data_IF_188622506591
#
_entry.id   IF_188622506591
#
_cell.length_a   1.000
_cell.length_b   1.000
_cell.length_c   1.000
_cell.angle_alpha   90.00
_cell.angle_beta   90.00
_cell.angle_gamma   90.00
#
_symmetry.space_group_name_H-M   'P 1'
#
loop_
_entity.id
_entity.type
_entity.pdbx_description
1 polymer ?
#
# COMPACT_ATOMS: atom_id res chain seq x y z
N UNK A 1 2.86 -24.24 -38.19
CA UNK A 1 1.73 -24.71 -37.27
C UNK A 1 2.53 -25.02 -35.84
N UNK A 2 2.69 -24.37 -34.79
CA UNK A 2 3.67 -25.41 -33.52
C UNK A 2 2.31 -24.96 -32.65
N UNK A 3 0.95 -25.54 -32.29
CA UNK A 3 0.28 -25.23 -31.29
C UNK A 3 1.13 -25.27 -29.86
N UNK A 4 1.69 -24.33 -29.52
CA UNK A 4 1.74 -24.51 -27.97
C UNK A 4 0.87 -24.45 -26.86
N UNK A 5 0.26 -25.31 -26.33
CA UNK A 5 -0.35 -25.85 -25.45
C UNK A 5 -0.83 -24.92 -24.37
N UNK A 6 -0.98 -23.75 -24.29
CA UNK A 6 -1.64 -22.81 -23.07
C UNK A 6 -2.84 -23.65 -22.80
N UNK A 7 -2.48 -23.90 -21.87
CA UNK A 7 -3.39 -24.19 -20.48
C UNK A 7 -4.18 -22.68 -20.39
N UNK A 8 -5.03 -22.77 -21.25
CA UNK A 8 -6.07 -21.44 -21.11
C UNK A 8 -6.42 -22.01 -19.37
N UNK A 9 -6.26 -21.32 -18.68
CA UNK A 9 -6.93 -20.91 -17.11
C UNK A 9 -6.67 -19.69 -16.85
N UNK A 10 -7.33 -18.64 -17.67
CA UNK A 10 -8.12 -17.72 -16.92
C UNK A 10 -9.25 -17.20 -17.82
N UNK A 11 -10.18 -17.85 -18.20
CA UNK A 11 -11.77 -17.59 -18.78
C UNK A 11 -12.47 -17.84 -17.46
N UNK A 12 -12.80 -17.03 -16.53
CA UNK A 12 -13.51 -16.75 -15.62
C UNK A 12 -13.50 -16.37 -14.22
N UNK A 13 -12.77 -15.29 -13.95
CA UNK A 13 -12.80 -13.84 -12.74
C UNK A 13 -12.45 -12.96 -13.26
N UNK A 14 -13.60 -11.77 -13.04
CA UNK A 14 -12.42 -10.63 -13.11
C UNK A 14 -11.74 -10.81 -12.41
N UNK A 15 -10.36 -10.10 -11.89
CA UNK A 15 -9.28 -10.43 -10.96
C UNK A 15 -10.07 -9.80 -9.85
N UNK A 16 -11.56 -10.00 -9.26
CA UNK A 16 -11.82 -9.35 -8.10
C UNK A 16 -10.71 -8.64 -7.01
N UNK A 17 -10.26 -7.83 -7.06
CA UNK A 17 -9.59 -7.80 -5.33
C UNK A 17 -9.97 -7.43 -4.37
N UNK A 18 -10.12 -7.58 -3.27
CA UNK A 18 -11.60 -7.63 -2.17
C UNK A 18 -10.30 -6.43 -1.61
N UNK A 19 -10.89 -5.64 -1.53
CA UNK A 19 -10.12 -3.83 -1.11
C UNK A 19 -10.51 -3.76 0.18
N UNK A 20 -11.48 -4.50 1.01
CA UNK A 20 -11.05 -4.38 2.01
C UNK A 20 -10.20 -5.00 2.85
N UNK A 21 -10.00 -5.97 2.09
CA UNK A 21 -8.82 -7.34 2.90
C UNK A 21 -7.77 -6.58 2.26
N UNK A 22 -7.11 -5.74 1.05
CA UNK A 22 -6.76 -5.06 1.15
C UNK A 22 -5.98 -3.83 1.87
N UNK A 23 -7.24 -3.58 2.52
CA UNK A 23 -7.27 -2.31 3.67
C UNK A 23 -6.44 -3.13 4.81
N UNK A 24 -6.61 -3.89 4.85
CA UNK A 24 -6.43 -4.40 6.41
C UNK A 24 -4.70 -4.42 5.99
N UNK A 25 -4.53 -5.09 4.56
CA UNK A 25 -2.80 -5.53 4.80
C UNK A 25 -2.47 -3.74 4.80
N UNK A 26 -2.65 -3.03 3.95
CA UNK A 26 -2.10 -1.71 4.08
C UNK A 26 -1.92 -1.22 5.44
N UNK A 27 -2.94 -1.65 6.49
CA UNK A 27 -2.88 -0.97 8.03
C UNK A 27 -1.94 -2.10 8.71
N UNK A 28 -1.35 -2.35 8.09
CA UNK A 28 -0.71 -3.78 8.37
C UNK A 28 -0.91 -4.98 9.74
N UNK A 29 -2.44 -5.06 9.58
CA UNK A 29 -3.57 -5.62 10.70
C UNK A 29 -2.81 -7.34 10.57
N UNK A 30 -3.05 -7.95 11.34
CA UNK A 30 -2.31 -9.47 11.55
C UNK A 30 -3.73 -10.30 11.15
N UNK A 31 -3.29 -11.90 10.74
CA UNK A 31 -4.02 -12.64 10.21
C UNK A 31 -5.51 -12.42 11.99
N UNK A 32 -4.85 -12.66 12.49
CA UNK A 32 -5.80 -12.62 13.59
C UNK A 32 -6.35 -11.35 13.41
N UNK A 33 -6.22 -10.31 13.81
CA UNK A 33 -7.08 -8.95 13.55
C UNK A 33 -7.78 -8.70 12.74
N UNK A 34 -8.05 -9.55 11.65
CA UNK A 34 -8.68 -9.15 10.36
C UNK A 34 -9.91 -10.36 10.34
N UNK A 35 -9.31 -11.85 10.85
CA UNK A 35 -10.47 -12.50 11.44
C UNK A 35 -11.56 -11.97 12.33
N UNK A 36 -11.04 -11.48 13.14
CA UNK A 36 -11.85 -10.67 14.38
C UNK A 36 -12.94 -9.83 14.10
N UNK A 37 -12.54 -9.47 13.09
CA UNK A 37 -13.40 -8.05 12.08
C UNK A 37 -14.22 -8.58 10.98
N UNK A 38 -13.67 -9.87 10.59
CA UNK A 38 -14.62 -10.50 9.48
C UNK A 38 -15.53 -11.34 10.03
N UNK A 39 -15.32 -11.92 11.15
CA UNK A 39 -16.40 -12.80 12.30
C UNK A 39 -17.34 -11.93 12.42
N UNK A 40 -17.45 -10.82 12.24
CA UNK A 40 -18.75 -10.00 12.59
C UNK A 40 -19.85 -9.58 11.75
N UNK A 41 -19.22 -10.30 10.28
CA UNK A 41 -20.07 -9.75 9.09
C UNK A 41 -20.92 -11.18 8.94
N UNK A 42 -22.44 -10.80 8.50
CA UNK A 42 -23.17 -11.48 8.31
C UNK A 42 -22.98 -13.16 7.40
N UNK A 43 -22.24 -12.65 6.63
CA UNK A 43 -21.62 -13.70 5.76
C UNK A 43 -20.99 -15.03 6.19
N UNK A 44 -20.29 -14.99 7.12
CA UNK A 44 -19.45 -15.81 7.85
C UNK A 44 -20.87 -16.90 8.87
N UNK A 45 -21.62 -16.69 9.25
CA UNK A 45 -22.92 -16.78 10.13
C UNK A 45 -23.78 -17.98 8.77
N UNK A 46 -24.38 -17.10 7.67
CA UNK A 46 -24.45 -17.25 6.31
C UNK A 46 -24.06 -18.96 5.70
N UNK A 47 -22.43 -18.80 5.40
CA UNK A 47 -21.89 -19.38 4.92
C UNK A 47 -21.19 -20.59 6.08
N UNK A 48 -21.94 -20.63 6.81
CA UNK A 48 -20.97 -21.51 8.10
C UNK A 48 -19.28 -21.40 8.15
N UNK A 49 -19.11 -20.41 8.15
CA UNK A 49 -17.21 -20.14 8.21
C UNK A 49 -16.83 -20.23 9.25
N UNK A 50 -15.71 -21.39 9.21
CA UNK A 50 -15.20 -21.59 10.64
C UNK A 50 -14.11 -20.74 10.50
N UNK A 51 -13.43 -20.51 11.99
CA UNK A 51 -11.99 -19.89 12.06
C UNK A 51 -11.03 -20.13 11.72
N UNK A 52 -10.59 -21.01 11.18
CA UNK A 52 -9.83 -22.24 10.34
C UNK A 52 -10.01 -21.51 8.58
N UNK A 53 -11.49 -22.00 8.40
CA UNK A 53 -11.31 -20.93 6.71
C UNK A 53 -11.44 -19.43 6.97
N UNK A 54 -11.89 -18.86 7.44
CA UNK A 54 -11.63 -17.45 7.91
C UNK A 54 -9.91 -17.14 7.67
N UNK A 55 -9.16 -17.72 9.15
CA UNK A 55 -7.69 -17.95 8.48
C UNK A 55 -6.77 -18.09 7.82
N UNK A 56 -7.15 -19.15 6.85
CA UNK A 56 -6.73 -19.12 5.38
C UNK A 56 -7.06 -18.67 4.74
N UNK A 57 -8.37 -17.78 4.25
CA UNK A 57 -8.57 -17.16 3.41
C UNK A 57 -8.14 -15.71 3.90
N UNK A 58 -7.78 -15.49 4.63
CA UNK A 58 -7.36 -13.53 4.94
C UNK A 58 -5.68 -13.96 4.37
N UNK A 59 -5.02 -15.81 5.10
CA UNK A 59 -3.57 -15.74 5.06
C UNK A 59 -3.39 -15.78 3.22
N UNK A 60 -4.48 -16.22 2.84
CA UNK A 60 -4.20 -16.15 0.85
C UNK A 60 -4.26 -14.55 0.24
N UNK A 61 -5.40 -14.19 1.08
CA UNK A 61 -5.25 -12.52 0.34
C UNK A 61 -4.01 -11.87 0.54
N UNK A 62 -3.57 -12.36 2.12
CA UNK A 62 -2.44 -11.40 2.57
C UNK A 62 -1.46 -11.49 1.47
N UNK A 63 -0.42 -12.77 1.29
CA UNK A 63 0.27 -13.47 0.21
C UNK A 63 0.08 -12.97 -0.78
N UNK A 64 -1.09 -12.78 -1.36
CA UNK A 64 -1.12 -12.27 -3.19
C UNK A 64 -0.73 -10.86 -2.62
N UNK A 65 -1.45 -9.88 -2.10
CA UNK A 65 -0.66 -8.83 -1.87
C UNK A 65 0.44 -8.53 -1.61
N UNK A 66 1.04 -9.46 -1.27
CA UNK A 66 2.76 -9.35 -1.00
C UNK A 66 3.42 -9.83 -1.86
N UNK A 67 3.05 -10.38 -2.85
CA UNK A 67 3.60 -10.66 -4.24
C UNK A 67 3.01 -8.99 -4.98
N UNK A 68 1.97 -8.65 -4.99
CA UNK A 68 1.48 -7.61 -5.90
C UNK A 68 2.49 -6.10 -5.07
N UNK A 69 2.77 -6.05 -4.50
CA UNK A 69 3.84 -5.31 -3.33
C UNK A 69 5.02 -4.53 -4.19
N UNK A 70 5.17 -5.58 -4.98
CA UNK A 70 6.61 -5.34 -5.96
C UNK A 70 6.44 -4.15 -7.22
N UNK A 71 5.34 -4.70 -7.47
CA UNK A 71 4.36 -3.85 -8.46
C UNK A 71 3.92 -2.36 -8.17
N UNK A 72 3.57 -2.27 -6.92
CA UNK A 72 3.24 -1.41 -6.28
C UNK A 72 4.41 0.07 -5.53
N UNK A 73 5.27 -0.67 -5.43
CA UNK A 73 6.79 -0.05 -5.02
C UNK A 73 6.99 1.18 -6.28
N UNK A 74 6.28 0.57 -7.41
CA UNK A 74 6.90 1.08 -8.81
C UNK A 74 5.27 1.21 -9.65
N UNK A 75 5.02 2.79 -9.48
CA UNK A 75 3.45 2.85 -10.18
C UNK A 75 3.14 3.13 -11.66
N UNK A 76 3.93 3.52 -11.77
CA UNK A 76 4.12 3.75 -13.66
C UNK A 76 4.27 2.13 -14.31
N UNK A 77 5.16 1.38 -13.59
CA UNK A 77 5.68 -0.23 -14.00
C UNK A 77 4.59 -0.86 -13.91
N UNK A 78 3.70 -0.59 -12.94
CA UNK A 78 2.60 -1.69 -12.69
C UNK A 78 1.20 -1.08 -12.99
N UNK A 79 1.14 0.26 -13.69
CA UNK A 79 0.18 0.42 -14.41
C UNK A 79 0.29 0.02 -16.04
N UNK A 80 2.11 -0.16 -16.38
CA UNK A 80 2.05 -0.62 -17.63
C UNK A 80 2.21 -2.31 -18.02
N UNK A 81 2.49 -2.74 -17.39
CA UNK A 81 3.26 -4.35 -17.62
C UNK A 81 1.99 -5.13 -17.24
N UNK A 82 2.64 -6.22 -18.69
CA UNK A 82 1.59 -6.75 -18.76
C UNK A 82 1.17 -7.60 -17.70
N UNK A 83 2.17 -8.05 -16.60
CA UNK A 83 1.67 -9.04 -15.73
C UNK A 83 0.37 -8.97 -14.88
N UNK A 84 0.53 -7.47 -14.61
CA UNK A 84 -1.13 -6.78 -14.32
C UNK A 84 -2.05 -6.60 -14.42
N UNK A 85 -2.17 -7.05 -16.23
CA UNK A 85 -3.59 -6.76 -17.20
C UNK A 85 -4.59 -7.41 -17.03
N UNK A 86 -4.82 -8.25 -16.15
CA UNK A 86 -5.77 -8.95 -15.21
C UNK A 86 -6.61 -7.79 -14.53
N UNK A 87 -6.07 -7.10 -14.12
CA UNK A 87 -6.97 -5.95 -13.19
C UNK A 87 -7.10 -4.41 -14.13
N UNK A 88 -8.00 -4.37 -13.97
CA UNK A 88 -8.41 -2.76 -14.44
C UNK A 88 -7.82 -1.45 -14.41
N UNK A 89 -7.68 -0.88 -15.14
CA UNK A 89 -6.94 0.55 -14.95
C UNK A 89 -7.10 1.24 -13.40
N UNK A 90 -8.63 1.12 -13.46
CA UNK A 90 -9.55 1.98 -12.34
C UNK A 90 -8.73 1.08 -11.06
N UNK A 91 -9.35 -0.12 -10.67
CA UNK A 91 -8.53 -0.78 -9.90
C UNK A 91 -6.81 -0.88 -9.48
N UNK A 92 -6.35 -0.82 -10.31
CA UNK A 92 -4.68 -0.44 -10.58
C UNK A 92 -4.40 0.76 -9.58
N UNK A 93 -5.16 1.94 -10.41
CA UNK A 93 -5.12 3.20 -9.36
C UNK A 93 -5.90 3.38 -8.47
N UNK A 94 -6.51 2.52 -7.50
CA UNK A 94 -7.09 2.76 -6.44
C UNK A 94 -6.37 2.01 -5.64
N UNK A 95 -5.34 0.59 -5.93
CA UNK A 95 -4.62 -0.02 -5.20
C UNK A 95 -3.36 0.83 -5.03
N UNK A 96 -2.65 1.39 -5.97
CA UNK A 96 -1.60 2.46 -5.52
C UNK A 96 -1.94 3.54 -4.56
N UNK A 97 -3.32 4.44 -5.15
CA UNK A 97 -4.05 5.17 -3.95
C UNK A 97 -4.16 4.63 -2.59
N UNK A 98 -4.35 3.74 -2.20
CA UNK A 98 -4.42 2.93 -1.00
C UNK A 98 -3.13 2.42 -0.20
N UNK A 99 -2.20 2.11 -1.14
CA UNK A 99 -0.54 1.57 -0.94
C UNK A 99 0.32 3.02 -0.55
N UNK A 100 -0.36 4.01 -0.95
CA UNK A 100 0.56 5.27 -0.85
C UNK A 100 -0.12 6.09 0.22
N UNK A 101 -1.62 5.81 0.79
CA UNK A 101 -1.74 6.08 1.75
C UNK A 101 -1.33 6.40 3.07
N UNK A 102 -1.61 7.79 3.37
CA UNK A 102 -0.52 7.97 5.12
C UNK A 102 -1.56 7.86 6.14
N UNK A 103 -1.05 7.64 7.22
CA UNK A 103 -1.80 8.43 8.63
C UNK A 103 -1.34 9.25 9.20
N UNK A 104 -2.40 10.15 9.82
CA UNK A 104 -2.64 11.75 10.10
C UNK A 104 -1.56 11.13 11.25
N UNK A 105 -1.36 10.42 12.39
CA UNK A 105 -1.09 10.31 13.45
C UNK A 105 0.38 9.72 13.47
N UNK A 106 0.40 9.21 12.29
CA UNK A 106 2.21 9.20 11.99
C UNK A 106 3.03 10.06 11.37
N UNK A 107 1.96 10.76 10.58
CA UNK A 107 2.75 12.19 10.18
C UNK A 107 3.24 13.45 11.21
N UNK A 108 2.21 13.40 12.44
CA UNK A 108 2.48 14.36 13.25
C UNK A 108 3.42 13.98 13.91
N UNK A 109 3.88 12.62 14.46
CA UNK A 109 4.87 12.09 14.87
C UNK A 109 6.25 12.33 14.45
N UNK A 110 6.20 12.19 12.77
CA UNK A 110 7.31 12.15 11.75
C UNK A 110 7.48 13.59 11.56
N UNK A 111 6.56 14.24 11.76
CA UNK A 111 7.16 15.86 10.90
C UNK A 111 8.02 16.53 12.80
N UNK A 112 9.15 17.35 12.18
CA UNK A 112 10.20 17.28 12.91
C UNK A 112 11.39 16.96 12.71
N UNK A 113 11.45 15.25 12.35
CA UNK A 113 12.56 14.60 11.89
C UNK A 113 13.16 14.52 10.24
N UNK A 114 13.97 14.10 10.68
CA UNK A 114 14.91 14.07 8.76
C UNK A 114 14.58 12.07 8.74
N UNK A 115 13.89 12.14 7.31
CA UNK A 115 14.04 11.01 6.31
C UNK A 115 15.49 10.59 6.83
N UNK A 116 15.84 9.87 7.58
CA UNK A 116 17.17 9.57 7.70
C UNK A 116 17.18 7.62 8.16
N UNK A 117 18.39 7.11 8.23
CA UNK A 117 18.26 5.74 8.76
C UNK A 117 17.80 6.14 10.27
N UNK A 118 18.52 7.14 10.94
CA UNK A 118 18.26 6.80 12.39
C UNK A 118 16.88 6.82 12.39
N UNK A 119 16.18 7.89 12.06
CA UNK A 119 14.60 7.89 12.11
C UNK A 119 13.56 6.72 11.63
N UNK A 120 14.24 5.65 10.51
CA UNK A 120 14.06 4.83 10.42
C UNK A 120 13.80 3.31 11.47
N UNK A 121 15.03 3.93 12.24
CA UNK A 121 15.01 3.14 13.63
C UNK A 121 13.90 3.10 14.83
N UNK A 122 13.77 4.27 14.92
CA UNK A 122 12.73 5.09 15.49
C UNK A 122 11.09 4.67 15.09
N UNK A 123 10.63 4.15 13.86
CA UNK A 123 10.06 3.51 13.67
C UNK A 123 8.56 2.52 14.28
N UNK A 124 9.67 1.78 15.17
CA UNK A 124 9.23 1.22 16.36
C UNK A 124 8.14 1.78 17.27
N UNK A 125 8.95 2.52 18.07
CA UNK A 125 8.99 3.75 18.97
C UNK A 125 7.35 3.97 18.74
N UNK A 126 7.60 5.18 17.62
CA UNK A 126 6.58 5.66 17.11
C UNK A 126 5.43 4.97 16.79
N UNK A 127 5.66 3.89 16.21
CA UNK A 127 4.37 3.02 15.78
C UNK A 127 3.53 2.37 17.37
N UNK A 128 4.90 2.38 18.36
CA UNK A 128 3.74 2.02 19.65
C UNK A 128 2.97 3.48 19.92
N UNK A 129 3.50 4.48 19.76
CA UNK A 129 2.91 5.53 20.53
C UNK A 129 1.66 5.91 19.78
N UNK A 130 1.35 5.88 18.43
CA UNK A 130 0.41 5.93 17.52
C UNK A 130 -0.42 4.69 17.64
N UNK A 131 -0.49 3.67 18.41
CA UNK A 131 -1.20 2.56 18.33
C UNK A 131 -1.19 1.80 17.02
N UNK A 132 -0.41 1.96 16.01
CA UNK A 132 -0.39 1.33 14.73
C UNK A 132 0.49 0.47 14.13
N UNK A 133 0.56 -0.51 13.28
CA UNK A 133 1.17 -1.91 12.98
C UNK A 133 2.51 -1.33 12.41
N UNK A 134 3.54 -1.70 13.37
CA UNK A 134 5.03 -1.50 12.79
C UNK A 134 4.83 -1.83 10.96
N UNK A 135 3.91 -2.52 10.65
CA UNK A 135 4.26 -3.06 9.11
C UNK A 135 3.70 -1.76 8.46
N UNK A 136 2.51 -1.10 8.80
CA UNK A 136 2.22 0.09 7.91
C UNK A 136 2.85 1.08 8.33
N UNK A 137 3.24 1.47 9.30
CA UNK A 137 4.08 2.84 9.76
C UNK A 137 6.07 2.72 8.90
N UNK A 138 6.50 1.84 8.89
CA UNK A 138 7.36 1.08 7.74
C UNK A 138 6.59 1.56 6.21
N UNK A 139 6.12 0.69 5.86
CA UNK A 139 5.51 1.24 4.17
C UNK A 139 5.41 2.82 3.97
N UNK A 140 4.81 3.03 5.27
CA UNK A 140 4.50 4.81 4.92
C UNK A 140 5.93 5.63 5.22
N UNK A 141 7.05 5.31 5.52
CA UNK A 141 8.00 6.08 5.97
C UNK A 141 9.31 5.58 5.07
N UNK A 142 8.85 3.97 3.92
CA UNK A 142 9.65 4.15 2.67
C UNK A 142 9.24 4.74 1.36
N UNK A 143 7.75 4.79 1.39
CA UNK A 143 6.94 5.79 0.81
C UNK A 143 7.20 7.00 0.25
N UNK A 144 7.45 7.51 1.65
CA UNK A 144 7.90 8.59 2.00
C UNK A 144 9.50 9.08 1.71
N UNK A 145 10.27 8.33 1.50
CA UNK A 145 11.74 8.78 2.02
C UNK A 145 11.69 8.10 0.37
N UNK A 146 11.20 7.45 -0.66
CA UNK A 146 11.22 6.63 -2.02
C UNK A 146 10.87 8.29 -2.83
N UNK A 147 9.57 8.68 -2.60
CA UNK A 147 9.21 9.70 -3.05
C UNK A 147 9.65 11.17 -3.42
N UNK A 148 10.54 10.97 -1.78
CA UNK A 148 11.96 12.11 -1.74
C UNK A 148 12.62 11.82 -2.71
N UNK A 149 13.36 10.86 -2.81
CA UNK A 149 14.42 10.52 -3.33
C UNK A 149 14.08 10.56 -4.60
N UNK A 150 12.97 10.27 -5.37
CA UNK A 150 12.24 9.93 -6.99
C UNK A 150 12.22 11.05 -7.16
N UNK A 151 11.82 12.86 -6.62
CA UNK A 151 11.37 13.93 -6.97
C UNK A 151 12.37 14.74 -6.47
N UNK A 152 13.56 14.45 -5.81
CA UNK A 152 14.66 15.90 -5.69
C UNK A 152 15.47 16.81 -6.49
N UNK A 153 15.46 15.38 -7.31
CA UNK A 153 16.63 15.53 -9.17
C UNK A 153 15.59 16.59 -9.97
N UNK A 154 14.18 16.42 -9.85
CA UNK A 154 13.74 16.33 -11.10
C UNK A 154 13.10 18.02 -11.11
N UNK A 155 13.23 18.58 -12.13
CA UNK A 155 12.80 19.90 -12.67
C UNK A 155 11.25 20.36 -12.38
N UNK A 156 10.12 21.32 -12.07
CA UNK A 156 9.46 21.66 -11.62
C UNK A 156 8.62 21.60 -10.67
N UNK A 157 7.22 21.44 -10.52
CA UNK A 157 6.67 21.53 -8.81
C UNK A 157 6.54 19.91 -8.87
N UNK A 158 6.97 20.18 -7.54
CA UNK A 158 6.95 18.85 -6.58
C UNK A 158 5.26 17.78 -6.57
N UNK A 159 4.79 19.03 -6.95
CA UNK A 159 3.56 18.38 -6.23
C UNK A 159 3.11 17.75 -7.87
N UNK A 160 3.61 18.37 -8.74
CA UNK A 160 3.42 17.62 -10.20
C UNK A 160 3.70 16.44 -10.59
N UNK A 161 5.54 16.65 -10.59
CA UNK A 161 6.30 15.56 -9.87
C UNK A 161 5.78 14.02 -9.34
N UNK A 162 5.60 14.72 -8.07
CA UNK A 162 4.75 13.46 -7.49
C UNK A 162 3.66 12.67 -8.26
N UNK A 163 2.42 13.76 -8.79
CA UNK A 163 1.40 13.30 -9.68
C UNK A 163 1.88 12.25 -10.77
N UNK A 164 2.27 12.72 -11.83
CA UNK A 164 3.29 12.15 -12.73
C UNK A 164 4.00 10.61 -12.50
N UNK A 165 4.60 10.49 -11.41
CA UNK A 165 6.05 9.92 -10.96
C UNK A 165 5.20 8.74 -10.33
N UNK A 166 4.18 8.95 -9.66
CA UNK A 166 3.37 7.65 -8.78
C UNK A 166 1.87 7.82 -8.83
N UNK A 167 1.63 8.50 -9.73
CA UNK A 167 0.12 8.25 -9.86
C UNK A 167 -1.26 8.63 -9.11
N UNK A 168 -0.12 9.68 -8.18
CA UNK A 168 -1.62 9.76 -6.69
C UNK A 168 -2.22 11.07 -7.45
N UNK A 169 -3.59 10.98 -6.07
CA UNK A 169 -4.52 12.07 -6.53
C UNK A 169 -3.86 13.52 -6.21
N UNK A 170 -4.14 14.39 -6.32
CA UNK A 170 -3.63 16.09 -6.11
C UNK A 170 -3.65 15.77 -4.44
N UNK A 171 -4.73 15.61 -3.53
CA UNK A 171 -4.70 15.85 -2.28
C UNK A 171 -3.57 15.13 -1.51
N UNK A 172 -3.38 13.74 -2.35
CA UNK A 172 -2.08 12.75 -1.75
C UNK A 172 -0.57 13.45 -1.94
N UNK A 173 -0.73 13.94 -3.71
CA UNK A 173 0.63 14.78 -3.87
C UNK A 173 0.79 15.82 -3.06
N UNK A 174 -0.05 16.60 -2.46
CA UNK A 174 0.39 17.80 -1.68
C UNK A 174 0.67 17.65 -0.21
N UNK A 175 -0.09 16.57 0.33
CA UNK A 175 0.67 15.51 1.70
C UNK A 175 1.86 15.06 1.68
N UNK A 176 2.16 14.53 0.70
CA UNK A 176 3.76 14.02 0.07
C UNK A 176 4.97 15.34 -0.22
N UNK A 177 3.92 16.03 -0.40
CA UNK A 177 5.25 17.67 -0.99
C UNK A 177 5.49 18.33 0.49
N UNK A 178 4.11 18.53 0.86
CA UNK A 178 4.57 19.10 2.65
C UNK A 178 5.18 18.00 3.46
N UNK A 179 5.14 17.22 3.58
CA UNK A 179 5.80 16.43 4.74
C UNK A 179 7.51 16.12 4.12
N UNK A 180 7.61 15.98 2.78
CA UNK A 180 8.72 16.10 2.38
C UNK A 180 9.91 17.56 2.60
N UNK A 181 8.66 18.44 2.35
CA UNK A 181 9.53 19.91 2.19
C UNK A 181 9.86 20.05 3.70
N UNK A 182 8.97 20.08 4.88
CA UNK A 182 8.91 20.33 6.15
C UNK A 182 10.40 19.37 7.17
N UNK A 183 10.15 17.67 6.46
CA UNK A 183 11.45 17.17 6.87
C UNK A 183 13.10 17.42 6.65
N UNK A 184 12.64 18.16 5.30
CA UNK A 184 13.89 18.46 4.49
C UNK A 184 14.46 19.56 5.27
N UNK A 185 13.69 20.53 5.71
CA UNK A 185 13.60 22.02 6.19
C UNK A 185 14.06 21.55 7.63
N UNK A 186 14.05 20.76 7.99
CA UNK A 186 13.82 21.01 9.91
C UNK A 186 15.48 21.15 10.27
N UNK A 187 16.19 21.82 9.61
CA UNK A 187 17.56 22.54 10.26
C UNK A 187 17.75 23.70 10.80
N UNK A 188 17.07 23.45 12.17
CA UNK A 188 17.34 24.38 13.84
C UNK A 188 17.31 23.62 14.98
#
# INVERSE_FOLDING_TARGET
>A
MQFCCLADVTITSPSFVDMQMFDFWVHGKTVSQACSILAQSPSVEEFRMTNDMLAAHVRDHFAQFTLLEMGLRHPDSFMQDCAYHQLTPETRKQLIHMYYSLDESFLRELVGRRLSNKSRREIADIAEKCELQLRSCKRQFDNLSCVARRTEDLPGRLIDNIKNCFLLPERLAECYAAVIFITSNSTY
#
